data_IF_484308789342
#
_entry.id   IF_484308789342
#
_cell.length_a   1.000
_cell.length_b   1.000
_cell.length_c   1.000
_cell.angle_alpha   90.00
_cell.angle_beta   90.00
_cell.angle_gamma   90.00
#
_symmetry.space_group_name_H-M   'P 1'
#
loop_
_entity.id
_entity.type
_entity.pdbx_description
1 polymer ?
#
# COMPACT_ATOMS: atom_id res chain seq x y z
N UNK A 1 15.01 -2.41 15.50
CA UNK A 1 14.03 -3.33 15.32
C UNK A 1 12.77 -2.56 16.57
N UNK A 2 13.44 -1.98 17.58
CA UNK A 2 12.20 -1.40 18.75
C UNK A 2 12.14 -0.34 18.08
N UNK A 3 13.08 0.63 17.57
CA UNK A 3 12.34 2.10 17.07
C UNK A 3 10.74 2.13 16.22
N UNK A 4 11.05 1.10 15.06
CA UNK A 4 9.56 1.15 13.98
C UNK A 4 8.77 0.33 15.50
N UNK A 5 8.65 -0.70 15.80
CA UNK A 5 7.74 -1.68 16.97
C UNK A 5 7.34 -0.37 17.59
N UNK A 6 8.38 0.64 18.27
CA UNK A 6 8.14 1.37 19.54
C UNK A 6 6.84 2.48 18.97
N UNK A 7 6.98 3.02 17.98
CA UNK A 7 6.48 4.03 17.18
C UNK A 7 5.39 3.53 16.13
N UNK A 8 5.07 2.04 15.85
CA UNK A 8 3.78 1.27 15.25
C UNK A 8 2.58 1.60 16.77
N UNK A 9 3.70 1.13 17.87
CA UNK A 9 3.11 0.77 19.28
C UNK A 9 2.16 2.10 19.46
N UNK A 10 2.89 3.23 19.54
CA UNK A 10 2.67 4.84 19.93
C UNK A 10 1.55 5.05 19.18
N UNK A 11 1.79 4.97 17.42
CA UNK A 11 0.62 4.98 16.96
C UNK A 11 -0.76 4.33 16.99
N UNK A 12 -0.89 3.02 17.14
CA UNK A 12 -1.87 1.71 17.88
C UNK A 12 -2.80 2.57 18.99
N UNK A 13 -1.78 3.47 20.18
CA UNK A 13 -2.27 3.94 21.29
C UNK A 13 -3.35 4.98 21.02
N UNK A 14 -2.80 6.27 20.00
CA UNK A 14 -3.43 7.30 19.65
C UNK A 14 -3.98 6.68 18.67
N UNK A 15 -4.56 5.64 18.22
CA UNK A 15 -5.76 5.31 17.52
C UNK A 15 -6.81 4.79 18.57
N UNK A 16 -6.67 3.95 19.35
CA UNK A 16 -6.98 3.60 20.43
C UNK A 16 -7.77 4.70 21.66
N UNK A 17 -6.96 5.73 21.73
CA UNK A 17 -7.72 6.26 22.64
C UNK A 17 -8.73 7.21 22.11
N UNK A 18 -8.52 7.54 20.94
CA UNK A 18 -9.68 8.27 20.29
C UNK A 18 -10.77 7.66 19.15
N UNK A 19 -10.71 5.64 19.32
CA UNK A 19 -11.94 5.36 19.06
C UNK A 19 -13.00 5.78 19.67
N UNK A 20 -14.21 6.06 18.55
CA UNK A 20 -15.48 6.48 19.22
C UNK A 20 -15.35 8.02 19.27
N UNK A 21 -14.55 8.40 19.46
CA UNK A 21 -14.44 9.79 19.68
C UNK A 21 -15.06 10.60 17.97
N UNK A 22 -16.31 11.50 17.84
CA UNK A 22 -16.79 11.77 17.29
C UNK A 22 -15.74 13.24 16.45
N UNK A 23 -15.46 13.77 15.36
CA UNK A 23 -14.68 14.70 14.88
C UNK A 23 -13.70 15.00 15.51
N UNK A 24 -12.49 15.51 14.11
CA UNK A 24 -11.26 15.39 14.93
C UNK A 24 -10.51 16.85 15.62
N UNK A 25 -11.04 17.17 16.75
CA UNK A 25 -10.66 18.23 17.21
C UNK A 25 -9.44 18.81 17.25
N UNK A 26 -9.47 20.43 17.10
CA UNK A 26 -8.42 20.59 16.92
C UNK A 26 -6.93 20.06 18.21
N UNK A 27 -7.60 19.78 19.08
CA UNK A 27 -6.79 19.42 20.61
C UNK A 27 -6.47 17.97 20.31
N UNK A 28 -7.04 17.09 19.39
CA UNK A 28 -6.72 15.76 19.88
C UNK A 28 -5.82 15.13 19.03
N UNK A 29 -5.24 14.11 19.73
CA UNK A 29 -4.00 13.71 19.09
C UNK A 29 -3.95 12.82 17.95
N UNK A 30 -4.68 13.17 17.50
CA UNK A 30 -5.41 12.31 15.49
C UNK A 30 -5.22 13.57 15.06
N UNK A 31 -5.60 14.81 15.20
CA UNK A 31 -4.83 16.01 15.06
C UNK A 31 -4.11 16.53 14.78
N UNK A 32 -3.39 16.59 16.11
CA UNK A 32 -1.49 16.80 16.11
C UNK A 32 -0.74 15.47 15.32
N UNK A 33 -1.02 13.98 15.07
CA UNK A 33 -0.58 13.35 14.46
C UNK A 33 -0.93 14.01 12.58
N UNK A 34 -1.93 13.90 12.47
CA UNK A 34 -2.24 14.60 10.73
C UNK A 34 -1.37 15.46 10.57
N UNK A 35 -1.12 17.01 11.42
CA UNK A 35 -0.10 18.21 11.46
C UNK A 35 1.31 17.48 10.97
N UNK A 36 1.39 16.44 11.88
CA UNK A 36 3.22 15.52 11.54
C UNK A 36 3.36 14.53 10.49
N UNK A 37 2.15 14.24 9.56
CA UNK A 37 1.91 13.46 8.77
C UNK A 37 3.13 13.94 7.53
N UNK A 38 3.21 15.10 6.76
CA UNK A 38 4.43 15.70 5.91
C UNK A 38 5.66 15.33 6.62
N UNK A 39 5.89 15.07 7.96
CA UNK A 39 7.46 15.09 8.54
C UNK A 39 7.96 13.71 8.07
N UNK A 40 6.60 12.67 8.51
CA UNK A 40 6.45 11.54 9.07
C UNK A 40 7.17 10.72 7.97
N UNK A 41 6.15 11.31 6.48
CA UNK A 41 6.51 10.54 5.07
C UNK A 41 8.06 10.60 4.88
N UNK A 42 8.47 12.04 4.90
CA UNK A 42 9.54 13.02 4.66
C UNK A 42 10.71 11.86 5.14
N UNK A 43 10.52 11.25 6.50
CA UNK A 43 11.52 10.74 6.94
C UNK A 43 11.62 9.57 6.32
N UNK A 44 10.72 8.99 6.49
CA UNK A 44 10.10 7.26 5.58
C UNK A 44 10.82 7.42 4.28
N UNK A 45 10.50 8.39 3.21
CA UNK A 45 11.20 8.27 2.18
C UNK A 45 12.67 7.91 1.92
N UNK A 46 13.14 8.60 2.86
CA UNK A 46 15.10 8.40 3.13
C UNK A 46 15.03 7.20 3.89
N UNK A 47 14.41 6.15 4.24
CA UNK A 47 14.52 5.14 5.12
C UNK A 47 14.00 3.69 3.90
N UNK A 48 13.27 4.66 3.30
CA UNK A 48 13.16 3.21 1.98
C UNK A 48 14.00 3.73 0.73
N UNK A 49 14.89 4.60 1.26
CA UNK A 49 15.81 4.60 -0.06
C UNK A 49 17.28 3.77 0.51
N UNK A 50 17.56 3.48 2.07
CA UNK A 50 18.50 2.79 2.51
C UNK A 50 18.94 1.37 2.07
N UNK A 51 19.91 0.58 2.12
CA UNK A 51 20.51 -0.61 2.07
C UNK A 51 19.42 -1.73 2.30
N UNK A 52 19.63 -1.47 3.11
CA UNK A 52 18.65 -2.35 4.77
C UNK A 52 17.25 -2.63 4.45
N UNK A 53 17.20 -4.30 3.94
CA UNK A 53 15.69 -4.75 3.95
C UNK A 53 15.24 -4.40 4.75
N UNK A 54 15.34 -4.45 5.81
CA UNK A 54 14.68 -4.99 7.10
C UNK A 54 14.38 -3.27 7.68
N UNK A 55 15.12 -2.25 7.20
CA UNK A 55 14.64 -1.08 7.15
C UNK A 55 13.53 -0.62 6.96
N UNK A 56 13.22 -1.07 5.34
CA UNK A 56 12.35 -0.71 4.40
C UNK A 56 11.06 -1.52 4.72
N UNK A 57 11.25 -2.82 5.30
CA UNK A 57 10.31 -3.52 6.08
C UNK A 57 9.66 -2.61 7.01
N UNK A 58 10.37 -2.26 7.77
CA UNK A 58 10.01 -1.38 9.05
C UNK A 58 8.99 -0.15 8.42
N UNK A 59 9.70 0.87 7.63
CA UNK A 59 9.12 2.07 7.21
C UNK A 59 7.49 1.21 6.38
N UNK A 60 7.68 0.27 5.62
CA UNK A 60 5.67 -0.03 5.02
C UNK A 60 5.05 -0.03 6.22
N UNK A 61 6.15 -0.67 7.48
CA UNK A 61 4.57 -1.33 8.53
C UNK A 61 4.28 -0.09 8.99
N UNK A 62 5.07 0.96 9.18
CA UNK A 62 5.13 2.15 10.07
C UNK A 62 3.70 2.54 9.35
N UNK A 63 3.87 2.63 7.57
CA UNK A 63 3.04 3.35 7.00
C UNK A 63 1.74 2.99 7.08
N UNK A 64 1.71 1.57 7.08
CA UNK A 64 0.34 0.63 7.28
C UNK A 64 -0.34 1.70 8.93
N UNK A 65 0.14 1.29 9.43
CA UNK A 65 -0.30 1.78 11.18
C UNK A 65 -0.57 3.05 10.90
N UNK A 66 -0.13 4.01 9.99
CA UNK A 66 -0.21 5.41 10.00
C UNK A 66 -1.85 5.82 9.59
N UNK A 67 -1.95 4.93 8.58
CA UNK A 67 -3.26 4.85 7.42
C UNK A 67 -4.50 4.13 8.07
N UNK A 68 -4.34 3.14 9.27
CA UNK A 68 -4.91 2.55 9.82
C UNK A 68 -5.58 3.48 10.86
N UNK A 69 -4.27 4.19 11.88
CA UNK A 69 -5.05 5.46 12.78
C UNK A 69 -5.35 6.33 12.19
N UNK A 70 -5.16 7.03 10.79
CA UNK A 70 -5.62 8.33 10.07
C UNK A 70 -5.73 7.68 8.76
N UNK A 71 -7.20 7.64 8.33
CA UNK A 71 -7.75 7.02 6.60
C UNK A 71 -7.61 8.61 5.89
N UNK A 72 -7.29 8.44 5.07
CA UNK A 72 -7.08 9.54 4.16
C UNK A 72 -6.27 10.33 4.30
N UNK A 73 -5.12 10.16 4.93
CA UNK A 73 -3.95 10.79 5.58
C UNK A 73 -2.58 11.31 4.82
N UNK A 74 -2.25 10.04 3.71
CA UNK A 74 -1.71 10.19 2.79
C UNK A 74 -1.68 10.69 1.45
N UNK A 75 -3.09 11.60 1.40
CA UNK A 75 -3.32 11.85 -0.19
C UNK A 75 -2.44 12.75 -0.83
N UNK A 76 -2.18 13.76 -0.17
CA UNK A 76 -1.34 15.34 -0.73
C UNK A 76 0.35 14.08 -0.85
N UNK A 77 0.58 13.27 -0.13
CA UNK A 77 2.25 12.57 0.30
C UNK A 77 2.30 11.38 -0.91
N UNK A 78 1.18 11.02 -1.51
CA UNK A 78 1.36 9.27 -1.91
C UNK A 78 2.50 9.54 -3.04
N UNK A 79 2.74 10.60 -4.21
CA UNK A 79 3.12 10.46 -5.10
C UNK A 79 4.57 10.83 -4.43
N UNK A 80 4.76 10.88 -3.51
CA UNK A 80 6.38 10.79 -3.00
C UNK A 80 6.85 9.71 -2.60
N UNK A 81 6.00 8.13 -2.32
CA UNK A 81 6.27 6.90 -1.96
C UNK A 81 6.21 6.10 -2.74
N UNK A 82 5.17 6.32 -4.07
CA UNK A 82 5.40 5.11 -5.41
C UNK A 82 6.80 5.14 -5.81
N UNK A 83 7.75 5.58 -5.49
CA UNK A 83 9.36 5.32 -6.41
C UNK A 83 9.33 4.13 -5.33
N UNK A 84 8.99 4.18 -3.86
CA UNK A 84 9.52 3.33 -2.90
C UNK A 84 8.60 2.01 -2.87
N UNK A 85 7.56 2.02 -3.48
CA UNK A 85 6.82 0.78 -3.79
C UNK A 85 7.07 0.28 -5.07
N UNK A 86 7.51 0.74 -6.18
CA UNK A 86 7.61 0.32 -7.43
C UNK A 86 9.55 -0.64 -7.35
N UNK A 87 9.89 0.31 -6.29
CA UNK A 87 11.04 -0.42 -6.13
C UNK A 87 11.03 -1.32 -4.99
N UNK A 88 10.56 -1.64 -4.26
CA UNK A 88 10.06 -2.69 -3.39
C UNK A 88 9.89 -3.82 -4.07
N UNK A 89 8.94 -3.57 -5.25
CA UNK A 89 8.09 -4.66 -5.86
C UNK A 89 9.13 -5.13 -7.33
N UNK A 90 9.66 -4.48 -7.28
CA UNK A 90 10.30 -5.00 -8.96
C UNK A 90 11.98 -5.13 -8.56
N UNK A 91 12.89 -4.96 -7.50
CA UNK A 91 14.05 -4.91 -7.33
C UNK A 91 14.36 -6.17 -6.85
N UNK A 92 15.38 -6.69 -7.91
CA UNK A 92 15.81 -8.34 -7.86
C UNK A 92 16.57 -8.83 -6.20
N UNK A 93 16.93 -7.98 -5.62
CA UNK A 93 17.39 -7.95 -4.32
C UNK A 93 16.35 -7.90 -3.15
N UNK A 94 15.21 -7.87 -3.51
CA UNK A 94 13.80 -7.54 -2.47
C UNK A 94 13.69 -8.53 -2.56
N UNK A 95 13.22 -9.06 -0.95
CA UNK A 95 12.70 -10.57 -0.54
C UNK A 95 11.02 -10.33 -0.22
N UNK A 96 11.34 -11.90 -0.33
CA UNK A 96 9.53 -11.94 -0.67
C UNK A 96 9.20 -11.55 0.70
N UNK A 97 9.50 -11.26 2.02
CA UNK A 97 8.71 -10.36 3.17
C UNK A 97 8.61 -8.49 2.94
N UNK A 98 9.87 -8.24 2.30
CA UNK A 98 9.83 -6.59 1.44
C UNK A 98 8.34 -6.88 0.61
N UNK A 99 8.30 -7.38 -0.06
CA UNK A 99 7.17 -7.61 -1.02
C UNK A 99 6.10 -7.73 -0.74
N UNK A 100 5.64 -8.44 -0.06
CA UNK A 100 4.57 -9.12 1.41
C UNK A 100 4.35 -7.30 1.75
N UNK A 101 5.29 -6.67 2.66
CA UNK A 101 4.98 -5.52 3.11
C UNK A 101 4.66 -4.29 2.62
N UNK A 102 4.96 -4.87 1.32
CA UNK A 102 4.78 -2.78 0.31
C UNK A 102 3.62 -3.33 -0.22
N UNK A 103 3.17 -4.76 -0.83
CA UNK A 103 2.06 -5.32 -1.27
C UNK A 103 0.82 -4.69 -0.35
N UNK A 104 1.25 -5.61 0.85
CA UNK A 104 -0.10 -5.38 2.02
C UNK A 104 -0.17 -3.59 1.98
N UNK A 105 0.83 -2.45 2.21
CA UNK A 105 0.61 -1.13 2.46
C UNK A 105 0.28 -0.30 1.12
N UNK A 106 0.26 -1.01 -0.01
CA UNK A 106 -0.24 -0.39 -1.27
C UNK A 106 -1.99 -1.04 -1.07
N UNK A 107 -2.22 -2.00 -0.37
CA UNK A 107 -3.74 -2.54 -0.43
C UNK A 107 -4.58 -1.46 0.70
N UNK A 108 -4.31 -0.84 1.61
CA UNK A 108 -4.53 -0.19 2.53
C UNK A 108 -5.01 0.75 2.38
N UNK A 109 -3.48 1.53 1.92
CA UNK A 109 -3.54 2.49 1.39
C UNK A 109 -4.90 3.01 -0.07
N UNK A 110 -4.33 1.99 -0.39
CA UNK A 110 -5.34 2.33 -1.84
C UNK A 110 -7.62 2.33 -0.83
N UNK A 111 -7.37 1.18 -0.17
CA UNK A 111 -8.46 1.38 0.39
C UNK A 111 -9.11 2.06 1.40
N UNK A 112 -7.94 3.03 1.99
CA UNK A 112 -8.79 3.97 2.92
C UNK A 112 -8.60 5.66 1.94
N UNK A 113 -8.37 5.56 1.20
CA UNK A 113 -8.39 6.99 0.42
C UNK A 113 -8.91 6.86 -0.78
N UNK A 114 -9.75 8.00 -1.55
CA UNK A 114 -9.97 8.40 -2.59
C UNK A 114 -9.63 7.99 -3.98
N UNK A 115 -10.15 6.98 -4.96
CA UNK A 115 -9.85 6.82 -6.13
C UNK A 115 -8.76 7.93 -6.98
N UNK A 116 -9.12 9.06 -6.90
CA UNK A 116 -8.69 10.22 -7.45
C UNK A 116 -7.19 10.56 -6.87
N UNK A 117 -6.49 10.14 -5.98
CA UNK A 117 -5.19 10.28 -5.25
C UNK A 117 -4.21 8.77 -5.94
N UNK A 118 -4.86 7.70 -6.40
CA UNK A 118 -4.17 7.19 -7.18
C UNK A 118 -3.83 6.92 -8.74
N UNK A 119 -5.15 8.43 -9.12
CA UNK A 119 -4.91 8.20 -10.63
C UNK A 119 -3.65 8.54 -11.21
N UNK A 120 -3.05 9.23 -10.87
CA UNK A 120 -1.80 9.77 -11.29
C UNK A 120 -0.61 8.54 -11.55
N UNK A 121 -0.72 7.70 -10.75
CA UNK A 121 0.05 6.50 -10.90
C UNK A 121 -0.34 5.42 -10.88
N UNK A 122 -1.54 4.75 -11.59
CA UNK A 122 -1.85 3.78 -11.81
C UNK A 122 -1.26 2.77 -13.15
N UNK A 123 -0.28 4.39 -13.42
CA UNK A 123 0.63 3.04 -14.57
C UNK A 123 2.14 2.73 -13.88
N UNK A 124 2.04 3.59 -12.99
CA UNK A 124 3.40 2.81 -12.83
C UNK A 124 3.38 2.07 -11.16
N UNK A 125 2.55 1.71 -10.60
CA UNK A 125 1.85 0.93 -10.01
C UNK A 125 1.26 -0.70 -10.64
N UNK A 126 0.67 -0.11 -11.72
CA UNK A 126 0.24 -1.91 -12.09
C UNK A 126 1.11 -2.84 -12.91
N UNK A 127 2.34 -1.82 -13.57
CA UNK A 127 2.98 -3.66 -13.82
C UNK A 127 3.89 -4.21 -12.79
N UNK A 128 4.42 -3.39 -11.64
CA UNK A 128 4.64 -4.73 -10.35
C UNK A 128 3.76 -5.15 -9.85
N UNK A 129 2.62 -4.34 -9.13
CA UNK A 129 1.81 -5.78 -8.72
C UNK A 129 1.19 -6.71 -9.47
N UNK A 130 1.01 -6.64 -10.72
CA UNK A 130 0.92 -7.41 -12.10
C UNK A 130 2.11 -8.41 -11.69
N UNK A 131 3.00 -8.16 -12.15
CA UNK A 131 4.13 -9.03 -11.80
C UNK A 131 4.13 -9.69 -10.53
N UNK A 132 3.88 -9.25 -9.71
CA UNK A 132 4.02 -9.71 -8.20
C UNK A 132 2.53 -11.12 -8.16
N UNK A 133 1.48 -11.42 -9.26
CA UNK A 133 0.74 -11.99 -9.10
C UNK A 133 1.16 -13.52 -9.62
N UNK A 134 2.58 -13.40 -10.91
CA UNK A 134 3.56 -14.64 -11.06
C UNK A 134 4.67 -14.60 -9.89
N UNK A 135 4.84 -14.33 -8.71
CA UNK A 135 5.89 -14.62 -7.62
C UNK A 135 5.68 -15.96 -7.25
N UNK A 136 7.11 -16.86 -7.27
CA UNK A 136 6.93 -17.79 -6.96
C UNK A 136 6.80 -18.05 -5.49
N UNK A 137 6.33 -17.34 -4.49
CA UNK A 137 6.60 -17.49 -3.13
C UNK A 137 5.02 -16.95 -2.96
N UNK A 138 4.05 -18.23 -2.57
CA UNK A 138 2.56 -18.59 -3.07
C UNK A 138 1.80 -16.75 -2.07
N UNK A 139 2.88 -16.26 -1.02
CA UNK A 139 2.16 -15.95 -0.11
C UNK A 139 2.37 -14.21 -0.60
N UNK A 140 3.13 -14.15 -1.30
CA UNK A 140 3.71 -12.57 -2.01
C UNK A 140 2.15 -12.36 -3.23
N UNK A 141 1.71 -13.73 -4.01
CA UNK A 141 1.00 -13.88 -5.24
C UNK A 141 -0.43 -13.48 -4.30
N UNK A 142 -0.47 -14.12 -3.23
CA UNK A 142 -1.75 -13.78 -2.37
C UNK A 142 -2.54 -12.60 -1.76
N UNK A 143 -0.97 -11.63 -1.46
CA UNK A 143 -1.15 -10.66 -1.35
C UNK A 143 -1.23 -9.69 -2.61
N UNK A 144 -0.96 -9.64 -3.61
CA UNK A 144 -0.66 -9.40 -4.88
C UNK A 144 -2.37 -9.15 -5.50
N UNK A 145 -2.79 -10.24 -5.21
CA UNK A 145 -4.30 -10.69 -6.19
C UNK A 145 -4.76 -9.74 -4.64
N UNK A 146 -5.01 -9.42 -3.64
CA UNK A 146 -6.07 -8.97 -2.81
C UNK A 146 -5.56 -7.57 -3.19
N UNK A 147 -4.53 -6.70 -3.91
CA UNK A 147 -4.05 -5.55 -4.23
C UNK A 147 -4.91 -5.33 -5.44
N UNK A 148 -4.50 -5.95 -6.53
CA UNK A 148 -5.38 -6.19 -7.41
C UNK A 148 -7.04 -6.02 -7.28
N UNK A 149 -7.35 -6.34 -6.42
CA UNK A 149 -9.22 -6.11 -5.74
C UNK A 149 -9.08 -4.76 -5.67
N UNK A 150 -8.35 -3.85 -4.97
CA UNK A 150 -8.13 -2.60 -4.91
C UNK A 150 -7.94 -1.89 -6.15
N UNK A 151 -7.01 -2.25 -6.89
CA UNK A 151 -6.51 -1.48 -8.18
C UNK A 151 -7.56 -1.20 -9.15
N UNK A 152 -8.66 -2.44 -9.41
CA UNK A 152 -10.01 -2.57 -9.84
C UNK A 152 -10.79 -1.44 -9.80
N UNK A 153 -11.22 -1.54 -8.11
CA UNK A 153 -12.04 -0.76 -7.20
C UNK A 153 -11.48 0.98 -7.69
N UNK A 154 -10.57 1.19 -7.39
CA UNK A 154 -9.59 3.06 -8.03
C UNK A 154 -9.66 2.93 -9.34
N UNK A 155 -9.51 1.95 -10.54
CA UNK A 155 -9.77 1.80 -11.59
C UNK A 155 -11.26 2.57 -12.50
N UNK A 156 -12.43 2.11 -11.63
CA UNK A 156 -13.68 1.96 -11.79
C UNK A 156 -14.48 1.89 -10.34
N UNK A 157 -14.57 2.81 -10.12
CA UNK A 157 -15.18 3.42 -8.63
C UNK A 157 -16.81 3.24 -8.45
N UNK A 158 -16.82 3.72 -9.78
CA UNK A 158 -18.84 3.53 -9.63
C UNK A 158 -18.52 2.96 -11.27
N UNK A 159 -19.75 2.59 -11.52
CA UNK A 159 -20.39 2.39 -12.98
C UNK A 159 -20.40 3.53 -14.37
N UNK A 160 -20.98 4.90 -13.70
CA UNK A 160 -21.22 5.58 -14.39
C UNK A 160 -20.54 7.18 -14.85
N UNK A 161 -19.56 7.04 -13.63
CA UNK A 161 -18.60 8.10 -14.08
C UNK A 161 -17.03 7.57 -14.32
N UNK A 162 -16.57 8.43 -15.83
CA UNK A 162 -14.93 7.73 -16.00
C UNK A 162 -14.55 8.61 -15.28
N UNK A 163 -13.43 8.53 -15.02
CA UNK A 163 -12.54 9.37 -14.15
C UNK A 163 -10.96 8.87 -14.81
N UNK A 164 -10.86 7.86 -14.96
CA UNK A 164 -9.56 7.60 -16.26
C UNK A 164 -10.01 6.35 -17.35
N UNK A 165 -9.10 6.54 -18.14
CA UNK A 165 -9.45 5.81 -19.36
C UNK A 165 -8.67 4.13 -18.66
N UNK A 166 -9.37 3.33 -18.10
CA UNK A 166 -9.31 1.94 -17.64
C UNK A 166 -8.76 0.73 -18.81
N UNK A 167 -9.44 1.00 -19.92
CA UNK A 167 -9.07 -0.03 -21.02
C UNK A 167 -7.87 -0.84 -21.02
N UNK A 168 -6.84 0.11 -21.23
CA UNK A 168 -5.71 -0.39 -20.88
C UNK A 168 -4.81 -1.74 -20.24
N UNK A 169 -5.71 -1.52 -18.86
CA UNK A 169 -5.65 -2.52 -17.79
C UNK A 169 -6.57 -3.83 -17.78
N UNK A 170 -8.11 -3.44 -17.99
CA UNK A 170 -8.64 -4.76 -18.08
C UNK A 170 -8.03 -6.38 -18.48
N UNK A 171 -7.49 -6.04 -19.78
CA UNK A 171 -6.84 -7.68 -20.37
C UNK A 171 -5.98 -8.06 -19.34
N UNK A 172 -4.96 -7.05 -19.14
CA UNK A 172 -3.18 -7.61 -18.85
C UNK A 172 -4.06 -8.08 -16.98
N UNK A 173 -4.77 -7.20 -16.45
CA UNK A 173 -5.78 -8.10 -14.83
C UNK A 173 -6.27 -9.39 -15.36
N UNK A 174 -7.25 -9.56 -16.11
CA UNK A 174 -7.80 -10.57 -16.07
C UNK A 174 -6.97 -12.06 -16.46
N UNK A 175 -5.66 -11.50 -17.87
CA UNK A 175 -4.82 -12.44 -18.00
C UNK A 175 -3.98 -12.71 -16.72
N UNK A 176 -3.63 -12.31 -15.85
CA UNK A 176 -2.70 -12.06 -14.85
C UNK A 176 -3.70 -13.12 -13.62
N UNK A 177 -4.90 -13.22 -13.46
CA UNK A 177 -5.59 -13.49 -12.42
C UNK A 177 -6.06 -14.95 -13.04
N UNK A 178 -6.20 -15.12 -14.06
CA UNK A 178 -6.73 -16.47 -14.83
C UNK A 178 -5.31 -17.16 -15.13
N UNK A 179 -4.60 -16.69 -15.22
CA UNK A 179 -3.01 -17.93 -15.37
C UNK A 179 -2.68 -18.24 -13.90
N UNK A 180 -3.13 -17.64 -12.93
CA UNK A 180 -2.85 -18.25 -11.34
C UNK A 180 -3.93 -18.68 -10.95
N UNK A 181 -4.77 -18.67 -11.62
CA UNK A 181 -6.04 -19.73 -11.05
C UNK A 181 -5.75 -21.02 -12.16
N UNK A 182 -5.65 -21.13 -13.47
CA UNK A 182 -5.17 -22.20 -13.89
C UNK A 182 -4.05 -22.98 -13.82
N UNK A 183 -2.94 -22.56 -12.65
CA UNK A 183 -2.12 -22.96 -12.33
C UNK A 183 -1.56 -23.24 -10.69
N UNK A 184 -2.98 -23.19 -10.03
CA UNK A 184 -3.28 -23.76 -8.71
C UNK A 184 -3.18 -25.23 -8.58
N UNK A 185 -3.75 -26.03 -9.32
CA UNK A 185 -2.73 -27.61 -9.44
C UNK A 185 -1.92 -27.59 -9.51
N UNK A 186 -0.52 -27.17 -9.56
CA UNK A 186 0.59 -27.65 -9.51
C UNK A 186 1.18 -27.12 -8.18
N UNK A 187 0.43 -26.34 -7.60
CA UNK A 187 1.17 -25.98 -6.22
C UNK A 187 0.84 -27.14 -5.23
N UNK A 188 0.10 -28.05 -4.87
CA UNK A 188 -0.36 -29.13 -4.32
C UNK A 188 0.33 -30.15 -4.16
N UNK A 189 1.54 -30.12 -5.08
CA UNK A 189 2.69 -31.26 -5.26
C UNK A 189 3.96 -31.34 -4.23
#
# INVERSE_FOLDING_TARGET
MDIFNTFIELLRQTGNVTKGQGDIDESSPRWLLKQEVPKVVKSINRQLREKSIKTKVGAFSVLKELVVVLPDCLADQFGSLVPGIEKALNDKSSTSNLKIEALAFTRIVMASHSPSVFHPYIQALSGPILSAIGDRYYKVTAEALRVCGELVRVLRPNFEERSIDFRPYIIPIYKAILARLANQDQDQV
#
